data_IF_978283011407
#
_entry.id   IF_978283011407
#
_cell.length_a   1.000
_cell.length_b   1.000
_cell.length_c   1.000
_cell.angle_alpha   90.00
_cell.angle_beta   90.00
_cell.angle_gamma   90.00
#
_symmetry.space_group_name_H-M   'P 1'
#
loop_
_entity.id
_entity.type
_entity.pdbx_description
1 polymer ?
#
# COMPACT_ATOMS: atom_id res chain seq x y z
N UNK A 1 17.66 3.04 -50.57
CA UNK A 1 16.95 3.52 -51.60
C UNK A 1 15.87 3.22 -51.22
N UNK A 2 14.53 3.95 -50.38
CA UNK A 2 13.46 3.44 -49.89
C UNK A 2 12.64 2.23 -51.22
N UNK A 3 12.81 1.16 -50.68
CA UNK A 3 12.17 0.29 -51.87
C UNK A 3 10.56 0.73 -51.61
N UNK A 4 9.82 0.56 -52.82
CA UNK A 4 8.13 1.06 -52.77
C UNK A 4 7.75 -0.21 -53.67
N UNK A 5 6.05 -1.25 -52.85
CA UNK A 5 5.87 -1.54 -53.04
C UNK A 5 5.10 -1.55 -54.40
N UNK A 6 4.72 -0.86 -54.95
CA UNK A 6 4.81 -0.47 -56.79
C UNK A 6 5.79 -0.32 -57.16
N UNK A 7 6.91 -0.76 -57.18
CA UNK A 7 8.48 -1.04 -57.80
C UNK A 7 8.68 -2.42 -57.55
N UNK A 8 8.24 -3.32 -56.44
CA UNK A 8 8.90 -4.25 -55.69
C UNK A 8 7.93 -5.58 -55.81
N UNK A 9 6.45 -5.47 -56.55
CA UNK A 9 5.69 -6.61 -56.11
C UNK A 9 5.01 -6.65 -57.58
N UNK A 10 5.99 -7.08 -58.92
CA UNK A 10 5.25 -7.55 -60.13
C UNK A 10 5.77 -8.61 -60.68
N UNK A 11 6.07 -8.78 -61.42
CA UNK A 11 6.07 -10.16 -62.17
C UNK A 11 5.65 -10.91 -63.39
N UNK A 12 5.45 -12.08 -63.86
CA UNK A 12 4.75 -12.24 -65.26
C UNK A 12 3.64 -13.07 -64.00
N UNK A 13 2.68 -13.47 -64.85
CA UNK A 13 1.48 -14.52 -64.22
C UNK A 13 0.67 -14.17 -63.25
N UNK A 14 0.50 -12.62 -62.64
CA UNK A 14 0.17 -12.18 -61.74
C UNK A 14 0.84 -12.68 -60.19
N UNK A 15 2.11 -12.76 -59.94
CA UNK A 15 2.78 -12.97 -59.06
C UNK A 15 3.04 -12.28 -57.87
N UNK A 16 2.97 -10.82 -58.58
CA UNK A 16 2.81 -9.83 -57.12
C UNK A 16 1.59 -9.56 -56.63
N UNK A 17 0.63 -10.15 -57.55
CA UNK A 17 -1.08 -9.95 -57.20
C UNK A 17 -0.94 -11.01 -56.06
N UNK A 18 -0.50 -12.35 -56.53
CA UNK A 18 -0.71 -13.54 -55.43
C UNK A 18 -0.13 -13.19 -54.43
N UNK A 19 1.27 -12.85 -54.21
CA UNK A 19 1.96 -12.73 -53.03
C UNK A 19 1.00 -11.63 -51.69
N UNK A 20 0.80 -10.60 -52.40
CA UNK A 20 -0.14 -9.43 -51.45
C UNK A 20 -1.54 -9.68 -51.32
N UNK A 21 -1.98 -10.55 -52.14
CA UNK A 21 -3.60 -11.17 -51.85
C UNK A 21 -3.41 -12.29 -50.90
N UNK A 22 -2.76 -12.81 -50.97
CA UNK A 22 -2.05 -14.16 -49.82
C UNK A 22 -1.85 -13.67 -48.21
N UNK A 23 -0.61 -12.25 -48.81
CA UNK A 23 -0.27 -11.46 -47.11
C UNK A 23 -2.20 -11.31 -46.46
N UNK A 24 -2.73 -10.42 -47.41
CA UNK A 24 -4.06 -9.59 -47.17
C UNK A 24 -4.79 -10.69 -46.18
N UNK A 25 -4.76 -11.87 -46.95
CA UNK A 25 -5.96 -12.84 -46.36
C UNK A 25 -5.37 -13.29 -44.78
N UNK A 26 -3.93 -12.80 -44.49
CA UNK A 26 -4.22 -13.13 -43.32
C UNK A 26 -3.83 -14.90 -43.25
N UNK A 27 -2.55 -15.17 -43.79
CA UNK A 27 -2.02 -16.43 -44.37
C UNK A 27 -1.41 -17.15 -42.89
N UNK A 28 -2.22 -18.06 -42.06
CA UNK A 28 -1.58 -18.63 -41.11
C UNK A 28 -0.33 -19.06 -41.69
N UNK A 29 0.89 -18.61 -42.08
CA UNK A 29 2.20 -19.07 -42.57
C UNK A 29 2.83 -19.42 -40.76
N UNK A 30 2.83 -21.20 -41.21
CA UNK A 30 4.11 -21.50 -40.36
C UNK A 30 5.25 -21.62 -40.65
N UNK A 31 5.29 -21.10 -42.14
CA UNK A 31 6.84 -20.54 -42.47
C UNK A 31 7.92 -20.50 -41.27
N UNK A 32 9.33 -20.98 -41.39
CA UNK A 32 10.28 -20.81 -40.93
C UNK A 32 10.46 -19.36 -41.21
N UNK A 33 10.36 -19.00 -42.44
CA UNK A 33 10.83 -17.80 -43.16
C UNK A 33 10.12 -16.70 -42.28
N UNK A 34 8.84 -16.85 -42.24
CA UNK A 34 8.15 -16.08 -41.56
C UNK A 34 7.93 -14.95 -40.17
N UNK A 35 8.70 -16.48 -39.41
CA UNK A 35 8.52 -16.08 -38.04
C UNK A 35 10.05 -15.43 -37.96
N UNK A 36 11.46 -15.89 -39.17
CA UNK A 36 12.56 -15.14 -39.48
C UNK A 36 12.25 -13.86 -39.67
N UNK A 37 11.55 -13.34 -40.26
CA UNK A 37 11.20 -11.88 -40.94
C UNK A 37 10.70 -11.22 -39.75
N UNK A 38 9.92 -12.05 -38.88
CA UNK A 38 9.00 -11.33 -38.19
C UNK A 38 9.77 -10.88 -37.09
N UNK A 39 11.04 -11.86 -36.32
CA UNK A 39 11.79 -11.93 -35.70
C UNK A 39 13.07 -10.69 -35.78
N UNK A 40 13.11 -10.65 -36.81
CA UNK A 40 14.25 -9.05 -37.56
C UNK A 40 12.94 -7.72 -37.80
N UNK A 41 12.05 -7.70 -37.42
CA UNK A 41 10.95 -6.67 -37.54
C UNK A 41 11.19 -5.72 -36.30
N UNK A 42 11.51 -4.76 -36.47
CA UNK A 42 12.19 -3.54 -35.12
C UNK A 42 10.77 -3.34 -34.44
N UNK A 43 9.69 -3.17 -35.24
CA UNK A 43 8.39 -2.79 -34.71
C UNK A 43 8.09 -4.24 -33.66
N UNK A 44 8.32 -5.08 -34.19
CA UNK A 44 7.70 -6.34 -33.14
C UNK A 44 8.95 -6.44 -31.99
N UNK A 45 10.03 -6.75 -32.30
CA UNK A 45 11.25 -6.51 -30.82
C UNK A 45 10.66 -5.57 -30.41
N UNK A 46 10.42 -4.31 -30.44
CA UNK A 46 9.42 -3.00 -29.37
C UNK A 46 8.24 -3.84 -28.94
N UNK A 47 7.57 -4.54 -29.61
CA UNK A 47 6.15 -5.27 -29.13
C UNK A 47 6.49 -5.97 -27.65
N UNK A 48 7.51 -6.78 -28.41
CA UNK A 48 7.84 -7.68 -27.49
C UNK A 48 8.39 -7.37 -26.27
N UNK A 49 9.41 -6.18 -25.92
CA UNK A 49 10.37 -5.49 -25.34
C UNK A 49 8.88 -4.71 -24.24
N UNK A 50 8.39 -4.22 -25.19
CA UNK A 50 6.95 -4.03 -23.98
C UNK A 50 6.22 -4.72 -23.26
N UNK A 51 5.93 -6.02 -23.59
CA UNK A 51 5.19 -7.18 -23.36
C UNK A 51 5.77 -7.68 -22.35
N UNK A 52 7.36 -7.95 -22.53
CA UNK A 52 8.56 -8.52 -21.01
C UNK A 52 8.43 -7.32 -19.97
N UNK A 53 8.76 -6.11 -20.62
CA UNK A 53 8.96 -4.74 -19.44
C UNK A 53 7.62 -4.52 -18.49
N UNK A 54 6.05 -4.83 -19.26
CA UNK A 54 4.90 -4.88 -18.38
C UNK A 54 5.12 -6.25 -17.43
N UNK A 55 5.01 -7.08 -17.87
CA UNK A 55 5.36 -8.51 -17.36
C UNK A 55 6.25 -8.35 -16.08
N UNK A 56 7.66 -7.67 -16.42
CA UNK A 56 8.45 -7.20 -14.79
C UNK A 56 7.95 -6.62 -13.90
N UNK A 57 7.16 -5.63 -14.44
CA UNK A 57 6.33 -4.67 -13.51
C UNK A 57 5.25 -4.88 -12.56
N UNK A 58 4.61 -6.07 -13.97
CA UNK A 58 3.34 -7.13 -12.71
C UNK A 58 4.40 -7.64 -11.56
N UNK A 59 5.08 -8.24 -12.21
CA UNK A 59 5.84 -9.31 -11.01
C UNK A 59 6.48 -8.24 -9.96
N UNK A 60 7.03 -7.03 -10.27
CA UNK A 60 7.46 -6.14 -9.23
C UNK A 60 6.62 -5.86 -8.62
N UNK A 61 5.29 -5.42 -8.66
CA UNK A 61 4.21 -5.17 -7.96
C UNK A 61 3.25 -6.77 -6.69
N UNK A 62 3.58 -7.81 -7.90
CA UNK A 62 3.43 -9.05 -6.75
C UNK A 62 4.44 -8.78 -5.75
N UNK A 63 5.51 -9.36 -6.35
CA UNK A 63 5.98 -9.05 -5.00
C UNK A 63 6.23 -7.60 -3.92
N UNK A 64 6.01 -6.93 -4.10
CA UNK A 64 6.05 -6.02 -3.65
C UNK A 64 4.61 -6.33 -2.70
N UNK A 65 3.55 -6.41 -2.93
CA UNK A 65 2.90 -7.19 -2.02
C UNK A 65 3.24 -8.32 -1.33
N UNK A 66 4.02 -9.02 -1.71
CA UNK A 66 4.27 -10.24 -0.42
C UNK A 66 5.05 -9.36 0.33
N UNK A 67 5.90 -8.96 -0.38
CA UNK A 67 7.54 -7.97 0.86
C UNK A 67 6.14 -7.12 2.16
N UNK A 68 5.07 -7.00 2.02
CA UNK A 68 4.43 -5.82 2.33
C UNK A 68 3.98 -6.90 3.38
N UNK A 69 3.52 -8.51 2.76
CA UNK A 69 2.59 -8.93 4.21
C UNK A 69 3.33 -10.04 5.17
N UNK A 70 4.85 -10.06 4.57
CA UNK A 70 5.42 -10.85 5.32
C UNK A 70 6.36 -10.40 6.13
N UNK A 71 7.48 -9.37 5.71
CA UNK A 71 8.14 -7.85 6.22
C UNK A 71 7.30 -7.33 7.52
N UNK A 72 6.07 -6.51 6.88
CA UNK A 72 5.36 -5.68 7.71
C UNK A 72 4.35 -6.17 8.61
N UNK A 73 3.37 -6.58 7.69
CA UNK A 73 2.19 -6.68 8.03
C UNK A 73 2.16 -8.31 9.13
N UNK A 74 3.04 -9.27 8.78
CA UNK A 74 2.64 -10.29 10.25
C UNK A 74 3.73 -9.78 11.43
N UNK A 75 4.74 -9.35 11.17
CA UNK A 75 5.59 -9.27 12.40
C UNK A 75 4.80 -8.08 13.33
N UNK A 76 4.27 -6.87 12.67
CA UNK A 76 3.31 -6.48 13.21
C UNK A 76 2.34 -6.63 13.95
N UNK A 77 1.55 -7.60 13.50
CA UNK A 77 0.63 -8.68 14.37
C UNK A 77 0.95 -9.31 15.35
N UNK A 78 2.28 -10.18 15.62
CA UNK A 78 2.66 -10.91 15.79
C UNK A 78 3.44 -9.41 17.74
N UNK A 79 3.63 -8.33 17.21
CA UNK A 79 4.56 -7.30 17.91
C UNK A 79 2.71 -6.75 18.88
N UNK A 80 1.58 -6.87 18.28
CA UNK A 80 0.88 -5.97 18.36
C UNK A 80 -0.03 -7.03 19.51
N UNK A 81 0.06 -8.45 19.16
CA UNK A 81 -0.72 -9.57 20.51
C UNK A 81 0.16 -9.36 21.38
N UNK A 82 1.36 -9.43 21.53
CA UNK A 82 2.76 -9.14 22.49
C UNK A 82 2.48 -8.17 23.76
N UNK A 83 2.34 -6.45 22.88
CA UNK A 83 1.90 -5.73 23.56
C UNK A 83 0.71 -5.85 24.35
N UNK A 84 -0.54 -6.21 23.74
CA UNK A 84 -1.67 -6.22 24.47
C UNK A 84 -1.66 -7.22 25.88
N UNK A 85 -1.28 -8.31 25.37
CA UNK A 85 -0.55 -8.87 26.65
C UNK A 85 0.07 -8.19 27.70
N UNK A 86 0.93 -7.80 27.40
CA UNK A 86 1.83 -6.75 28.72
C UNK A 86 1.19 -5.69 29.22
N UNK A 87 0.06 -5.04 28.22
CA UNK A 87 -1.37 -3.90 29.00
C UNK A 87 -1.99 -4.56 29.84
N UNK A 88 -2.41 -6.02 29.32
CA UNK A 88 -3.56 -6.66 30.71
C UNK A 88 -2.99 -7.17 31.45
N UNK A 89 -1.49 -7.25 31.57
CA UNK A 89 -0.60 -7.36 32.54
C UNK A 89 -0.76 -6.18 33.16
N UNK A 90 -0.36 -5.11 33.26
CA UNK A 90 -0.61 -3.93 33.95
C UNK A 90 -2.09 -3.73 34.43
N UNK A 91 -2.51 -3.75 33.67
CA UNK A 91 -4.32 -3.24 34.12
C UNK A 91 -4.58 -4.54 35.59
N UNK A 92 -4.40 -5.78 35.05
CA UNK A 92 -4.35 -6.48 36.12
C UNK A 92 -3.89 -5.99 37.60
N UNK A 93 -2.74 -6.01 37.52
CA UNK A 93 -1.85 -5.15 38.37
C UNK A 93 -2.38 -4.12 39.09
N UNK A 94 -3.16 -3.20 38.58
CA UNK A 94 -3.51 -1.94 39.01
C UNK A 94 -5.02 -2.32 39.82
N UNK A 95 -5.95 -2.98 38.64
CA UNK A 95 -7.08 -3.97 39.49
C UNK A 95 -7.15 -4.25 40.49
N UNK A 96 -6.39 -4.93 40.82
CA UNK A 96 -5.90 -6.54 41.93
C UNK A 96 -5.67 -5.58 43.19
N UNK A 97 -4.38 -4.69 42.92
CA UNK A 97 -4.06 -3.79 44.21
C UNK A 97 -5.07 -3.11 44.69
N UNK A 98 -5.85 -2.37 43.75
CA UNK A 98 -6.57 -1.33 44.18
C UNK A 98 -7.60 -1.85 44.72
N UNK A 99 -8.45 -3.36 44.28
CA UNK A 99 -9.63 -3.86 45.17
C UNK A 99 -9.03 -4.15 46.13
N UNK A 100 -8.10 -4.80 46.70
CA UNK A 100 -6.79 -5.09 47.85
C UNK A 100 -6.96 -3.92 48.20
N UNK A 101 -6.49 -2.95 48.41
CA UNK A 101 -6.32 -1.57 49.35
C UNK A 101 -7.84 -0.93 49.91
N UNK A 102 -9.01 -0.56 49.01
CA UNK A 102 -10.47 -0.74 48.74
C UNK A 102 -10.97 -1.84 50.21
N UNK A 103 -10.38 -2.99 50.23
CA UNK A 103 -10.74 -4.13 50.93
C UNK A 103 -10.48 -3.86 52.28
N UNK A 104 -9.50 -3.53 52.68
CA UNK A 104 -8.38 -3.40 53.80
C UNK A 104 -8.93 -1.85 54.50
N UNK A 105 -9.03 -0.80 53.22
CA UNK A 105 -9.72 0.51 53.73
C UNK A 105 -11.32 0.46 54.91
N UNK A 106 -12.42 -0.38 54.00
CA UNK A 106 -13.36 -0.79 54.51
C UNK A 106 -13.67 -1.76 55.78
N UNK A 107 -12.25 -2.29 56.11
CA UNK A 107 -12.11 -3.03 57.28
C UNK A 107 -11.91 -2.04 58.74
N UNK A 108 -10.45 -1.44 57.94
CA UNK A 108 -10.20 -0.38 58.80
C UNK A 108 -11.65 0.24 59.29
N UNK A 109 -12.12 1.27 58.36
CA UNK A 109 -13.49 2.09 59.15
C UNK A 109 -14.50 1.68 59.93
N UNK A 110 -14.71 0.22 59.82
CA UNK A 110 -15.40 -0.73 60.71
C UNK A 110 -15.04 -1.45 61.48
N UNK A 111 -13.41 -1.35 61.99
CA UNK A 111 -13.11 -1.15 63.29
C UNK A 111 -13.16 -0.21 64.12
N UNK A 112 -12.97 1.09 63.21
CA UNK A 112 -12.76 2.31 63.75
C UNK A 112 -14.15 2.63 64.74
N UNK A 113 -15.41 2.67 63.99
CA UNK A 113 -16.47 2.60 64.08
C UNK A 113 -17.00 1.48 65.41
N UNK A 114 -16.32 0.46 65.73
CA UNK A 114 -16.30 -0.26 66.44
C UNK A 114 -15.78 0.25 67.76
N UNK A 115 -14.41 0.30 67.30
CA UNK A 115 -13.74 1.22 68.84
C UNK A 115 -14.00 2.52 69.43
N UNK A 116 -14.99 3.34 68.51
CA UNK A 116 -15.21 4.16 68.94
C UNK A 116 -16.62 4.35 69.39
N UNK A 117 -17.84 3.32 69.18
CA UNK A 117 -18.33 2.55 69.91
C UNK A 117 -18.50 2.35 71.55
N UNK A 118 -17.06 1.49 71.83
CA UNK A 118 -17.08 0.96 72.80
C UNK A 118 -16.25 2.06 73.62
N UNK A 119 -15.89 2.84 73.40
CA UNK A 119 -15.39 4.13 73.94
C UNK A 119 -16.08 4.82 74.43
N UNK A 120 -17.33 5.12 74.05
CA UNK A 120 -18.27 5.77 74.12
C UNK A 120 -19.44 5.11 75.11
N UNK A 121 -19.82 3.96 74.90
CA UNK A 121 -20.10 3.26 75.93
C UNK A 121 -19.42 3.13 77.41
N UNK A 122 -18.37 2.76 77.36
CA UNK A 122 -17.30 2.68 78.37
C UNK A 122 -17.13 4.09 79.39
N UNK A 123 -17.20 5.49 78.29
CA UNK A 123 -17.26 6.30 79.30
C UNK A 123 -18.48 6.86 79.95
N UNK A 124 -20.12 6.33 79.04
CA UNK A 124 -21.32 6.53 79.45
C UNK A 124 -21.39 5.98 81.28
N UNK A 125 -21.03 4.14 81.38
CA UNK A 125 -20.87 3.68 82.26
C UNK A 125 -19.83 3.89 83.41
N UNK A 126 -19.19 4.87 83.16
CA UNK A 126 -18.57 5.55 84.09
C UNK A 126 -19.01 6.51 84.49
N UNK A 127 -19.25 7.46 83.53
CA UNK A 127 -19.92 8.71 84.20
C UNK A 127 -21.62 8.50 84.89
N UNK A 128 -22.12 7.11 84.70
CA UNK A 128 -23.18 6.61 85.57
C UNK A 128 -22.98 6.23 86.73
N UNK A 129 -21.40 6.28 87.46
CA UNK A 129 -21.08 5.73 88.40
C UNK A 129 -21.45 6.51 90.02
N UNK A 130 -21.57 8.06 89.35
CA UNK A 130 -21.96 8.91 90.05
C UNK A 130 -23.34 8.64 91.03
N UNK A 131 -22.96 9.04 92.26
CA UNK A 131 -24.24 9.00 93.54
C UNK A 131 -24.69 6.98 93.19
N UNK A 132 -24.43 5.99 92.78
CA UNK A 132 -24.06 4.99 93.33
C UNK A 132 -23.64 4.20 94.47
N UNK A 133 -24.41 3.28 95.49
CA UNK A 133 -23.70 2.89 96.74
C UNK A 133 -23.95 0.88 96.61
N UNK A 134 -23.56 0.14 97.40
CA UNK A 134 -24.02 -1.24 97.53
C UNK A 134 -23.98 -1.82 96.43
N UNK A 135 -25.30 -2.84 96.52
CA UNK A 135 -25.00 -4.15 95.26
C UNK A 135 -25.09 -3.92 94.12
N UNK A 136 -25.49 -2.08 93.63
CA UNK A 136 -25.92 -1.66 92.23
C UNK A 136 -24.46 -1.17 92.14
N UNK A 137 -24.05 -0.76 92.80
CA UNK A 137 -22.16 -0.27 92.40
C UNK A 137 -21.51 -1.36 91.98
N UNK A 138 -21.63 -2.63 92.82
CA UNK A 138 -20.28 -3.82 92.33
C UNK A 138 -21.22 -4.30 90.74
N UNK A 139 -22.41 -4.57 91.03
CA UNK A 139 -23.05 -4.53 89.09
C UNK A 139 -22.59 -3.71 88.20
N UNK A 140 -22.59 -2.42 88.41
CA UNK A 140 -22.02 -1.46 87.35
C UNK A 140 -20.55 -1.57 87.45
N UNK A 141 -19.84 -1.72 88.07
CA UNK A 141 -18.58 -1.99 88.06
C UNK A 141 -17.70 -3.10 87.55
N UNK A 142 -18.68 -4.39 87.55
CA UNK A 142 -18.41 -5.15 86.79
C UNK A 142 -18.92 -4.93 85.54
N UNK A 143 -19.49 -4.08 84.80
CA UNK A 143 -19.86 -3.94 83.59
C UNK A 143 -18.81 -2.81 82.89
N UNK A 144 -18.52 -1.92 83.56
CA UNK A 144 -17.62 -1.52 82.99
C UNK A 144 -16.02 -1.78 82.71
N UNK A 145 -15.77 -3.06 83.87
CA UNK A 145 -14.56 -4.03 83.52
C UNK A 145 -14.90 -4.81 82.09
N UNK A 146 -16.15 -5.08 82.09
CA UNK A 146 -16.10 -5.83 80.64
C UNK A 146 -15.90 -4.78 79.54
N UNK A 147 -16.83 -3.53 79.92
CA UNK A 147 -16.74 -2.53 78.80
C UNK A 147 -15.60 -2.05 78.12
N UNK A 148 -14.30 -1.80 79.63
CA UNK A 148 -12.84 -1.94 79.44
C UNK A 148 -12.23 -2.87 78.33
N UNK A 149 -12.63 -4.11 78.87
CA UNK A 149 -11.91 -5.36 78.17
C UNK A 149 -12.39 -4.96 76.21
N UNK A 150 -13.59 -4.97 76.06
CA UNK A 150 -13.98 -4.68 74.87
C UNK A 150 -13.74 -3.13 74.12
N UNK A 151 -13.44 -2.49 74.42
CA UNK A 151 -12.33 -1.09 74.28
C UNK A 151 -10.77 -1.74 74.03
N UNK A 152 -10.05 -2.00 74.66
CA UNK A 152 -9.15 -3.04 74.38
C UNK A 152 -9.09 -3.68 73.76
N UNK A 153 -9.57 -5.03 73.36
CA UNK A 153 -9.78 -5.59 72.40
C UNK A 153 -10.21 -5.10 71.15
N UNK A 154 -11.12 -3.90 70.95
CA UNK A 154 -11.50 -3.27 69.72
C UNK A 154 -10.39 -2.03 69.51
N UNK A 155 -9.54 -1.59 70.27
CA UNK A 155 -8.31 -0.83 69.93
C UNK A 155 -7.39 -1.66 69.40
N UNK A 156 -6.91 -3.38 69.72
CA UNK A 156 -6.07 -3.54 69.25
C UNK A 156 -6.74 -4.32 68.19
N UNK A 157 -7.83 -4.62 67.55
CA UNK A 157 -8.15 -4.98 66.24
C UNK A 157 -7.96 -3.88 65.32
N UNK A 158 -8.29 -2.64 65.47
CA UNK A 158 -8.31 -1.23 64.78
C UNK A 158 -6.61 -1.02 64.62
N UNK A 159 -5.93 -0.95 65.73
CA UNK A 159 -4.79 -0.97 65.03
C UNK A 159 -3.83 -1.72 64.15
N UNK A 160 -4.48 -2.87 64.49
CA UNK A 160 -4.04 -4.02 63.49
C UNK A 160 -4.67 -3.97 61.52
N UNK A 161 -5.84 -3.75 62.07
CA UNK A 161 -6.69 -3.18 60.23
C UNK A 161 -5.86 -2.16 60.07
N UNK A 162 -5.79 -0.83 60.55
CA UNK A 162 -4.97 0.42 60.25
C UNK A 162 -3.40 -0.56 59.52
N UNK A 163 -2.96 -1.12 60.21
CA UNK A 163 -1.48 -1.37 59.69
C UNK A 163 -1.67 -2.05 58.73
N UNK A 164 -2.73 -2.84 58.43
CA UNK A 164 -2.69 -3.69 57.38
C UNK A 164 -3.31 -2.97 55.84
N UNK A 165 -4.15 -1.63 56.42
CA UNK A 165 -4.60 -0.73 55.35
C UNK A 165 -3.63 0.36 54.44
N UNK A 166 -2.42 0.49 55.61
CA UNK A 166 -1.44 0.81 55.58
C UNK A 166 -0.30 0.39 54.60
N UNK A 167 0.12 -0.86 54.76
CA UNK A 167 0.94 -2.23 53.52
C UNK A 167 0.13 -2.35 52.25
N UNK A 168 -1.35 -2.45 52.37
CA UNK A 168 -2.02 -2.51 51.25
C UNK A 168 -2.41 -1.24 50.15
N UNK A 169 -1.82 0.38 50.98
CA UNK A 169 -1.94 1.30 49.81
C UNK A 169 -0.36 1.31 49.52
N UNK A 170 0.54 1.26 50.09
CA UNK A 170 2.07 1.04 49.99
C UNK A 170 2.02 -0.25 48.67
N UNK A 171 1.94 -0.85 48.62
CA UNK A 171 1.48 -2.32 47.61
C UNK A 171 0.76 -1.65 46.26
N UNK A 172 -0.55 -0.94 46.49
CA UNK A 172 -0.69 -0.36 45.59
C UNK A 172 -0.08 0.50 44.61
N UNK A 173 0.19 1.36 45.60
CA UNK A 173 0.61 2.91 45.28
C UNK A 173 1.90 2.67 43.96
N UNK A 174 3.01 1.80 44.76
CA UNK A 174 4.24 0.85 43.96
C UNK A 174 3.47 -0.23 42.91
N UNK A 175 2.54 -0.67 42.83
CA UNK A 175 2.40 -1.37 41.78
C UNK A 175 1.76 -0.58 40.62
N UNK A 176 1.08 0.51 41.44
CA UNK A 176 0.52 1.48 39.78
C UNK A 176 1.62 2.34 39.40
N UNK A 177 2.49 2.59 40.12
CA UNK A 177 3.86 3.37 39.49
C UNK A 177 3.91 2.74 38.64
N UNK A 178 5.03 1.56 39.16
CA UNK A 178 5.56 0.07 37.94
C UNK A 178 4.44 -0.21 36.64
N UNK A 179 3.12 -0.31 37.46
CA UNK A 179 2.31 -0.64 35.74
C UNK A 179 2.17 0.93 34.80
N UNK A 180 2.63 2.21 35.49
CA UNK A 180 2.45 3.18 34.58
C UNK A 180 3.42 3.57 34.02
N UNK A 181 4.61 3.64 34.74
CA UNK A 181 6.10 3.29 33.84
C UNK A 181 6.50 2.68 32.58
N UNK A 182 5.52 1.30 33.23
CA UNK A 182 5.75 -0.18 31.64
C UNK A 182 4.85 0.60 30.54
N UNK A 183 3.62 1.16 31.21
CA UNK A 183 2.41 1.45 30.25
C UNK A 183 3.04 2.46 29.32
N UNK A 184 3.98 3.47 30.12
CA UNK A 184 4.72 4.71 29.39
C UNK A 184 5.63 4.31 28.16
N UNK A 185 6.34 3.11 28.59
CA UNK A 185 7.71 2.25 28.03
C UNK A 185 6.92 1.64 26.34
N UNK A 186 5.85 0.83 26.99
CA UNK A 186 4.90 0.32 25.63
C UNK A 186 5.09 1.26 24.69
N UNK A 187 3.98 2.26 25.45
CA UNK A 187 3.38 3.58 24.20
C UNK A 187 4.82 3.95 23.28
N UNK A 188 5.91 4.00 24.43
CA UNK A 188 7.05 5.04 23.38
C UNK A 188 7.77 3.90 22.33
N UNK A 189 7.57 2.57 22.91
CA UNK A 189 8.03 1.41 22.00
C UNK A 189 6.90 1.27 20.59
N UNK A 190 5.56 1.27 21.07
CA UNK A 190 4.74 1.60 19.97
C UNK A 190 4.87 2.87 19.04
N UNK A 191 4.88 4.16 19.24
CA UNK A 191 5.30 4.86 18.59
C UNK A 191 6.31 4.79 17.60
N UNK A 192 7.82 4.20 18.03
CA UNK A 192 8.92 3.85 17.61
C UNK A 192 8.39 2.84 16.43
N UNK A 193 7.88 2.03 16.90
CA UNK A 193 7.73 0.90 15.76
C UNK A 193 7.18 1.22 14.68
N UNK A 194 6.20 2.28 15.13
CA UNK A 194 5.07 2.98 13.80
C UNK A 194 5.71 3.42 12.75
N UNK A 195 6.83 4.13 13.24
CA UNK A 195 7.46 4.85 12.45
C UNK A 195 8.78 4.00 11.73
N UNK A 196 9.12 3.40 12.62
CA UNK A 196 9.88 2.48 11.67
C UNK A 196 9.67 1.64 10.63
N UNK A 197 8.26 1.07 10.92
CA UNK A 197 7.22 0.35 9.55
C UNK A 197 6.83 1.19 8.52
N UNK A 198 6.59 2.70 8.88
CA UNK A 198 5.97 3.73 7.82
C UNK A 198 7.09 3.77 7.14
N UNK A 199 8.94 3.74 7.53
CA UNK A 199 10.24 4.04 6.88
C UNK A 199 10.12 2.93 5.91
N UNK A 200 10.03 1.42 6.55
CA UNK A 200 10.31 0.82 5.89
C UNK A 200 9.35 0.10 4.64
N UNK A 201 7.81 0.76 4.89
CA UNK A 201 7.30 0.85 3.38
C UNK A 201 7.55 1.52 2.13
N UNK A 202 7.82 2.76 3.13
CA UNK A 202 8.29 3.96 1.80
C UNK A 202 9.12 3.40 1.29
N UNK A 203 10.77 2.84 1.95
CA UNK A 203 11.27 2.49 1.04
C UNK A 203 11.25 1.29 0.26
N UNK A 204 10.85 0.27 0.72
CA UNK A 204 10.14 -0.75 -0.22
C UNK A 204 9.48 -0.22 -2.02
N UNK A 205 8.66 0.95 -1.22
CA UNK A 205 7.69 1.49 -2.17
C UNK A 205 8.42 2.29 -3.47
N UNK A 206 9.81 2.88 -3.00
CA UNK A 206 11.10 3.40 -3.81
C UNK A 206 11.44 2.30 -5.15
N UNK A 207 12.10 1.66 -3.79
CA UNK A 207 12.85 0.40 -4.91
C UNK A 207 11.98 -0.43 -5.79
N UNK A 208 10.32 -0.28 -5.54
CA UNK A 208 9.25 -0.31 -6.99
C UNK A 208 9.42 0.34 -7.87
N UNK A 209 9.31 2.05 -6.89
CA UNK A 209 8.99 2.84 -7.89
C UNK A 209 10.31 2.88 -8.89
N UNK A 210 12.13 2.41 -8.38
CA UNK A 210 12.80 2.64 -9.43
C UNK A 210 13.07 1.55 -10.44
N UNK A 211 12.71 0.65 -9.77
CA UNK A 211 12.58 -1.14 -11.08
C UNK A 211 11.78 -0.65 -11.88
N UNK A 212 10.69 0.14 -11.79
CA UNK A 212 9.46 0.34 -12.61
C UNK A 212 9.72 1.79 -13.79
N UNK A 213 10.96 2.12 -13.19
CA UNK A 213 11.52 3.44 -14.31
C UNK A 213 12.32 3.06 -15.07
N UNK A 214 13.60 1.97 -14.53
CA UNK A 214 13.75 1.24 -15.72
C UNK A 214 13.60 0.62 -16.55
N UNK A 215 12.10 -0.48 -16.28
CA UNK A 215 11.35 -0.64 -17.28
C UNK A 215 10.53 0.25 -18.18
N UNK A 216 10.33 1.46 -18.08
CA UNK A 216 9.44 2.66 -18.70
C UNK A 216 10.93 2.76 -19.83
N UNK A 217 12.32 3.00 -19.21
CA UNK A 217 13.13 3.52 -20.08
C UNK A 217 13.13 2.75 -21.24
N UNK A 218 13.39 1.01 -20.90
CA UNK A 218 14.21 0.03 -21.87
C UNK A 218 12.78 0.09 -22.94
N UNK A 219 11.43 0.47 -22.42
CA UNK A 219 10.43 0.22 -23.49
C UNK A 219 10.44 1.49 -24.46
N UNK A 220 10.99 2.40 -24.07
CA UNK A 220 11.32 3.65 -24.72
C UNK A 220 12.08 3.86 -25.22
N UNK A 221 13.46 3.24 -24.95
CA UNK A 221 14.63 3.25 -26.06
C UNK A 221 14.28 2.03 -26.90
N UNK A 222 13.39 0.98 -26.84
CA UNK A 222 13.53 -0.31 -27.70
C UNK A 222 12.42 0.78 -28.62
N UNK A 223 11.37 1.43 -28.57
CA UNK A 223 10.38 1.87 -29.23
C UNK A 223 11.23 3.33 -30.24
N UNK A 224 12.46 4.26 -29.90
CA UNK A 224 13.14 4.58 -30.77
C UNK A 224 13.72 3.88 -31.61
N UNK A 225 13.94 3.22 -31.44
CA UNK A 225 14.85 1.39 -32.54
C UNK A 225 13.49 1.32 -33.55
N UNK A 226 12.30 1.28 -33.25
CA UNK A 226 11.59 0.87 -34.29
C UNK A 226 11.57 2.16 -35.81
N UNK A 227 11.45 1.57 -36.81
CA UNK A 227 11.61 2.04 -38.42
C UNK A 227 10.91 1.40 -39.39
N UNK A 228 10.22 1.75 -39.69
CA UNK A 228 8.70 1.68 -40.26
C UNK A 228 9.84 1.43 -42.01
N UNK A 229 10.04 2.29 -42.37
CA UNK A 229 11.27 2.01 -43.55
C UNK A 229 11.99 0.81 -43.51
N UNK A 230 13.13 0.57 -42.33
CA UNK A 230 13.93 -0.74 -42.06
C UNK A 230 12.57 -2.18 -42.53
N UNK A 231 11.60 -2.17 -41.51
CA UNK A 231 11.03 -3.14 -41.39
C UNK A 231 9.87 -3.21 -43.18
N UNK A 232 9.80 -2.25 -43.94
CA UNK A 232 9.40 -2.48 -45.16
C UNK A 232 9.92 -2.77 -46.18
N UNK A 233 11.65 -2.47 -46.06
CA UNK A 233 12.64 -3.07 -46.83
C UNK A 233 12.98 -4.44 -46.62
N UNK A 234 12.71 -4.87 -45.16
CA UNK A 234 12.81 -6.10 -44.72
C UNK A 234 11.87 -7.04 -45.69
N UNK A 235 10.57 -6.61 -45.39
CA UNK A 235 8.98 -6.92 -45.91
C UNK A 235 9.49 -7.20 -47.51
N UNK A 236 9.87 -6.14 -48.23
CA UNK A 236 10.05 -6.50 -50.15
C UNK A 236 11.27 -7.06 -49.92
N UNK A 237 12.68 -7.48 -49.24
CA UNK A 237 13.53 -8.18 -49.62
C UNK A 237 12.86 -9.51 -50.03
N UNK A 238 11.80 -9.75 -48.39
CA UNK A 238 11.95 -11.57 -48.37
C UNK A 238 11.03 -11.79 -49.22
N UNK A 239 9.58 -10.73 -49.55
CA UNK A 239 7.80 -11.28 -50.12
C UNK A 239 8.32 -10.49 -51.65
N UNK A 240 9.48 -9.49 -52.02
CA UNK A 240 9.02 -9.11 -53.35
C UNK A 240 9.00 -9.90 -54.82
N UNK A 241 8.55 -10.21 -55.39
CA UNK A 241 7.67 -10.71 -56.64
C UNK A 241 8.81 -10.29 -58.17
N UNK A 242 9.61 -9.12 -57.88
CA UNK A 242 10.42 -8.35 -58.93
C UNK A 242 9.63 -7.17 -59.00
N UNK A 243 10.70 -6.55 -59.92
CA UNK A 243 10.61 -4.78 -60.35
C UNK A 243 9.70 -4.93 -62.23
N UNK A 244 9.74 -5.86 -62.81
CA UNK A 244 9.23 -6.44 -64.47
C UNK A 244 7.89 -6.16 -64.02
N UNK A 245 7.31 -4.67 -64.72
CA UNK A 245 6.11 -4.52 -64.98
C UNK A 245 5.57 -5.25 -66.30
N UNK A 246 4.58 -6.60 -66.59
CA UNK A 246 4.06 -7.22 -67.55
C UNK A 246 3.74 -5.96 -68.20
N UNK A 247 4.77 -6.04 -69.29
CA UNK A 247 3.72 -4.85 -70.87
C UNK A 247 2.13 -5.63 -70.99
N UNK A 248 1.52 -4.47 -71.21
CA UNK A 248 0.09 -4.44 -72.03
C UNK A 248 0.57 -5.06 -73.14
N UNK A 249 -0.82 -5.89 -73.47
CA UNK A 249 -0.98 -6.96 -74.45
C UNK A 249 -1.31 -6.06 -75.47
N UNK A 250 -0.53 -6.02 -76.86
CA UNK A 250 -0.75 -5.07 -77.93
C UNK A 250 -1.20 -6.17 -79.19
N UNK A 251 -2.23 -5.93 -79.64
CA UNK A 251 -2.57 -6.32 -80.91
C UNK A 251 -1.60 -6.96 -81.95
N UNK A 252 -1.31 -8.01 -82.18
CA UNK A 252 -0.69 -8.57 -83.45
C UNK A 252 -1.15 -8.75 -84.30
N UNK A 253 -1.50 -8.21 -85.38
CA UNK A 253 -1.67 -8.14 -86.60
C UNK A 253 -1.16 -9.68 -87.79
N UNK A 254 -1.84 -10.38 -87.52
CA UNK A 254 -1.35 -11.97 -87.88
C UNK A 254 -1.57 -12.15 -89.75
N UNK A 255 -2.77 -11.28 -90.10
CA UNK A 255 -2.80 -11.08 -91.65
C UNK A 255 -2.44 -9.67 -92.72
N UNK A 256 -1.23 -9.72 -92.19
CA UNK A 256 -0.39 -8.86 -92.81
C UNK A 256 0.35 -9.40 -94.72
N UNK A 257 -0.40 -9.08 -95.92
CA UNK A 257 0.37 -9.39 -96.60
C UNK A 257 1.20 -7.77 -97.56
N UNK A 258 1.78 -7.17 -97.03
CA UNK A 258 2.67 -6.13 -97.59
C UNK A 258 1.71 -4.59 -97.54
N UNK A 259 2.79 -3.65 -98.33
CA UNK A 259 2.81 -2.35 -97.01
C UNK A 259 1.88 -1.48 -97.25
N UNK A 260 0.64 -1.00 -96.82
CA UNK A 260 0.29 0.33 -96.42
C UNK A 260 0.42 0.68 -95.23
N UNK A 261 1.22 2.20 -95.12
CA UNK A 261 1.45 2.63 -94.15
C UNK A 261 0.11 3.49 -93.48
N UNK A 262 -0.21 2.70 -92.18
CA UNK A 262 -1.67 3.36 -91.64
C UNK A 262 -1.33 4.70 -90.73
N UNK A 263 -1.26 5.17 -90.64
CA UNK A 263 -0.61 6.22 -89.61
C UNK A 263 -1.15 5.91 -88.36
N UNK A 264 -0.60 5.44 -87.11
CA UNK A 264 -0.81 5.52 -86.14
C UNK A 264 -1.49 6.94 -84.96
N UNK A 265 -2.96 6.84 -85.43
CA UNK A 265 -3.83 8.09 -84.73
C UNK A 265 -5.00 7.25 -84.52
N UNK A 266 -4.58 6.48 -83.24
CA UNK A 266 -4.81 6.07 -81.84
C UNK A 266 -4.56 6.76 -80.99
N UNK A 267 -5.38 8.83 -80.96
CA UNK A 267 -5.51 9.00 -79.97
C UNK A 267 -5.70 8.00 -78.39
N UNK A 268 -5.14 7.68 -77.86
CA UNK A 268 -5.05 6.81 -76.33
C UNK A 268 -5.60 8.41 -75.76
N UNK A 269 -6.40 8.58 -75.44
CA UNK A 269 -7.22 9.18 -74.42
C UNK A 269 -5.80 9.24 -73.22
N UNK A 270 -4.98 9.57 -73.45
CA UNK A 270 -4.53 10.46 -72.05
C UNK A 270 -5.99 10.88 -70.93
N UNK A 271 -6.13 9.83 -70.59
CA UNK A 271 -6.43 9.73 -68.87
C UNK A 271 -5.92 10.71 -68.55
N UNK A 272 -5.25 11.92 -68.81
CA UNK A 272 -4.80 13.01 -68.02
C UNK A 272 -4.96 12.22 -66.11
N UNK A 273 -3.78 11.94 -66.14
CA UNK A 273 -3.84 11.42 -64.42
C UNK A 273 -4.46 12.58 -63.86
N UNK A 274 -6.26 11.51 -63.20
CA UNK A 274 -6.48 12.71 -62.68
C UNK A 274 -5.74 13.10 -61.82
N UNK A 275 -5.88 14.65 -61.09
CA UNK A 275 -4.89 14.76 -60.05
C UNK A 275 -5.81 14.08 -58.90
N UNK A 276 -4.75 12.83 -59.19
CA UNK A 276 -4.72 12.63 -57.38
C UNK A 276 -4.31 13.93 -56.96
N UNK A 277 -4.47 14.66 -56.34
CA UNK A 277 -4.54 15.70 -55.88
C UNK A 277 -3.17 15.14 -54.46
N UNK A 278 -2.13 15.87 -54.87
CA UNK A 278 -0.99 15.31 -53.76
C UNK A 278 -1.30 15.38 -52.42
N UNK A 279 -2.53 14.39 -51.80
CA UNK A 279 -2.82 14.39 -50.72
C UNK A 279 -1.69 13.71 -49.83
N UNK A 280 -0.53 14.95 -49.77
CA UNK A 280 0.59 15.02 -48.71
C UNK A 280 1.66 13.79 -49.47
N UNK A 281 2.76 13.43 -49.52
CA UNK A 281 3.72 13.04 -48.65
C UNK A 281 2.93 12.97 -47.08
N UNK A 282 3.08 11.71 -46.87
CA UNK A 282 2.77 11.49 -45.44
C UNK A 282 4.18 11.53 -44.88
N UNK A 283 4.78 12.98 -44.48
CA UNK A 283 5.44 13.80 -43.67
C UNK A 283 5.43 12.87 -42.19
N UNK A 284 6.20 11.91 -41.84
CA UNK A 284 5.86 11.39 -40.28
C UNK A 284 5.83 12.31 -39.21
N UNK A 285 5.91 13.79 -39.74
CA UNK A 285 5.40 14.58 -38.98
C UNK A 285 4.50 14.36 -38.36
N UNK A 286 2.86 14.24 -38.94
CA UNK A 286 1.38 14.40 -38.72
C UNK A 286 0.98 13.56 -37.80
N UNK A 287 1.82 12.14 -37.89
CA UNK A 287 1.30 11.03 -36.59
C UNK A 287 2.46 11.32 -35.79
N UNK A 288 3.83 11.63 -35.98
CA UNK A 288 4.70 12.13 -34.82
C UNK A 288 3.75 13.43 -33.63
N UNK A 289 3.37 14.27 -34.06
CA UNK A 289 2.47 15.08 -33.55
C UNK A 289 1.46 14.90 -32.96
N UNK A 290 0.85 13.87 -33.02
CA UNK A 290 -0.49 13.53 -32.69
C UNK A 290 0.24 12.64 -30.84
N UNK A 291 1.20 11.65 -31.37
CA UNK A 291 2.03 11.10 -29.94
C UNK A 291 2.47 12.12 -29.20
N UNK A 292 3.58 13.32 -29.64
CA UNK A 292 4.04 14.09 -29.00
C UNK A 292 3.31 15.04 -28.00
N UNK A 293 2.06 15.09 -28.33
CA UNK A 293 0.69 16.17 -27.65
C UNK A 293 0.29 15.30 -26.20
N UNK A 294 0.58 13.78 -26.28
CA UNK A 294 0.49 13.59 -25.21
C UNK A 294 1.29 13.50 -24.12
N UNK A 295 2.64 13.67 -24.57
CA UNK A 295 3.46 13.84 -23.35
C UNK A 295 4.03 15.11 -23.27
N UNK A 296 3.01 16.33 -23.39
CA UNK A 296 3.39 17.71 -23.06
C UNK A 296 2.34 18.29 -22.33
N UNK A 297 1.69 17.46 -21.95
CA UNK A 297 0.92 17.73 -20.03
C UNK A 297 1.24 16.88 -19.19
N UNK A 298 2.06 17.95 -18.55
CA UNK A 298 2.63 18.03 -17.25
C UNK A 298 3.71 17.15 -16.69
N UNK A 299 4.85 18.21 -16.86
CA UNK A 299 5.69 17.89 -16.04
C UNK A 299 5.25 17.53 -14.66
N UNK A 300 5.42 16.95 -13.54
CA UNK A 300 5.60 16.78 -12.60
C UNK A 300 5.56 18.35 -11.37
N UNK A 301 4.85 18.98 -10.62
CA UNK A 301 5.28 20.40 -10.21
C UNK A 301 6.40 19.81 -9.81
N UNK A 302 7.31 21.01 -9.20
CA UNK A 302 8.39 21.13 -8.88
C UNK A 302 8.00 21.21 -7.20
N UNK A 303 7.34 20.78 -6.81
CA UNK A 303 6.62 21.62 -5.10
C UNK A 303 6.22 20.49 -4.38
N UNK A 304 6.85 19.13 -4.77
CA UNK A 304 5.58 17.80 -3.45
C UNK A 304 7.16 17.21 -2.88
N UNK A 305 8.42 18.05 -2.97
CA UNK A 305 9.61 17.12 -1.58
C UNK A 305 9.85 17.73 -0.77
N UNK A 306 9.11 19.49 -0.48
CA UNK A 306 10.06 20.22 0.58
C UNK A 306 8.63 20.55 1.51
N UNK A 307 7.31 19.76 0.99
CA UNK A 307 6.48 19.73 2.42
C UNK A 307 5.88 18.81 2.73
N UNK A 308 6.49 17.86 2.94
CA UNK A 308 6.25 16.38 3.31
C UNK A 308 7.11 16.43 4.71
N UNK A 309 7.56 17.16 5.60
CA UNK A 309 7.45 17.01 6.97
C UNK A 309 7.81 18.97 7.82
N UNK A 310 6.28 18.82 7.86
CA UNK A 310 5.55 19.89 9.09
C UNK A 310 5.75 19.05 9.73
N UNK A 311 6.71 19.03 10.77
CA UNK A 311 6.54 18.51 12.42
C UNK A 311 4.86 18.73 12.51
N UNK A 312 4.06 17.69 13.69
CA UNK A 312 3.04 18.13 13.92
C UNK A 312 3.27 19.25 15.14
N UNK A 313 2.69 20.51 15.25
CA UNK A 313 2.73 21.05 16.65
C UNK A 313 2.26 20.21 17.89
N UNK A 314 3.31 20.85 18.88
CA UNK A 314 3.43 20.07 20.11
C UNK A 314 2.07 19.82 20.84
N UNK A 315 0.62 20.70 20.18
CA UNK A 315 -0.25 20.70 21.27
C UNK A 315 -1.85 20.45 21.34
N UNK A 316 -1.93 18.63 20.83
CA UNK A 316 -3.46 18.13 21.18
C UNK A 316 -2.86 17.05 21.95
N UNK A 317 -2.42 16.92 23.72
CA UNK A 317 -3.03 16.39 24.28
C UNK A 317 -4.81 16.13 24.56
N UNK A 318 -5.61 15.00 24.34
CA UNK A 318 -6.70 15.12 24.48
C UNK A 318 -7.08 15.13 25.93
N UNK A 319 -7.78 16.10 26.27
CA UNK A 319 -8.45 16.53 28.28
C UNK A 319 -8.96 15.27 28.48
N UNK A 320 -8.39 14.63 29.28
CA UNK A 320 -9.29 13.49 30.29
C UNK A 320 -10.07 14.08 31.48
N UNK A 321 -11.19 14.31 31.30
CA UNK A 321 -12.16 14.35 32.25
C UNK A 321 -12.07 13.52 33.69
N UNK A 322 -11.59 14.63 35.08
CA UNK A 322 -10.93 13.98 35.93
C UNK A 322 -12.42 13.02 36.65
N UNK A 323 -13.80 13.35 35.85
CA UNK A 323 -14.81 12.60 36.71
C UNK A 323 -15.54 11.54 35.81
N UNK A 324 -14.51 10.76 34.94
CA UNK A 324 -14.78 9.87 34.06
C UNK A 324 -15.25 8.42 35.26
N UNK A 325 -16.45 8.42 35.87
CA UNK A 325 -16.20 7.55 36.63
C UNK A 325 -16.88 5.91 36.47
N UNK A 326 -16.90 6.22 35.00
CA UNK A 326 -16.87 4.34 34.28
C UNK A 326 -15.70 3.16 33.92
N UNK A 327 -15.14 3.50 34.66
CA UNK A 327 -14.26 1.95 34.47
C UNK A 327 -14.29 1.01 35.69
#
# INVERSE_FOLDING_TARGET
MSFQFSESFWGNNEDGYKAIRSWLKGIKISSLEFQNFISQSTTRNATETFLLEFERIANSHAKFAQDLKEIVQQPLNEWSLDQSKERKKCKEIMKNTLKNKQNYEMIALKCEEKYHYHCKDFDTLQSSKIGLSGKDYEKLENKIRKAQQLKEESEKEYRVAITKAQDSYHVWRNGTKEALEKLQQLEELRLNQLKVNLMLISNISASVHSSNTMSYDVVRQSLEKCAASKDLDLFIEQFGTGNVIPDALHFKDYYVHSPHTIEDNISIMTIKSGNYVENGTPTSEKSENKLSSFFTKKSPPKQIVEELWVAPDEDILPQIDPNDTNL
#
